data_IF_597511796042
#
_entry.id   IF_597511796042
#
_cell.length_a   1.000
_cell.length_b   1.000
_cell.length_c   1.000
_cell.angle_alpha   90.00
_cell.angle_beta   90.00
_cell.angle_gamma   90.00
#
_symmetry.space_group_name_H-M   'P 1'
#
loop_
_entity.id
_entity.type
_entity.pdbx_description
1 polymer ?
#
# COMPACT_ATOMS: atom_id res chain seq x y z
N UNK A 1 -12.77 -16.79 15.76
CA UNK A 1 -12.83 -15.49 14.67
C UNK A 1 -11.23 -14.53 14.72
N UNK A 2 -10.32 -15.63 14.93
CA UNK A 2 -8.89 -14.72 15.17
C UNK A 2 -7.76 -15.52 14.02
N UNK A 3 -7.67 -16.69 13.51
CA UNK A 3 -6.58 -17.00 12.65
C UNK A 3 -7.02 -16.76 11.22
N UNK A 4 -7.94 -16.44 10.65
CA UNK A 4 -7.59 -16.12 9.51
C UNK A 4 -7.59 -14.39 8.63
N UNK A 5 -7.24 -14.17 9.42
CA UNK A 5 -6.57 -12.58 9.36
C UNK A 5 -5.16 -12.48 8.95
N UNK A 6 -4.59 -13.64 9.34
CA UNK A 6 -2.81 -13.46 9.14
C UNK A 6 -2.73 -14.26 8.29
N UNK A 7 -3.35 -15.50 7.42
CA UNK A 7 -3.37 -16.12 6.43
C UNK A 7 -3.24 -14.67 4.88
N UNK A 8 -3.88 -13.46 5.43
CA UNK A 8 -4.20 -12.56 3.98
C UNK A 8 -2.76 -11.77 4.12
N UNK A 9 -1.65 -11.80 4.43
CA UNK A 9 -0.27 -10.82 5.09
C UNK A 9 0.27 -11.55 3.65
N UNK A 10 -0.17 -12.50 3.27
CA UNK A 10 1.51 -13.19 2.39
C UNK A 10 0.73 -13.62 0.81
N UNK A 11 -0.37 -12.86 -0.01
CA UNK A 11 -0.51 -12.62 -1.00
C UNK A 11 0.06 -12.23 -1.92
N UNK A 12 1.60 -12.49 -1.84
CA UNK A 12 2.33 -11.54 -2.55
C UNK A 12 2.08 -10.83 -3.87
N UNK A 13 2.06 -9.55 -3.12
CA UNK A 13 1.48 -8.87 -4.81
C UNK A 13 2.49 -9.05 -6.04
N UNK A 14 2.09 -9.87 -7.33
CA UNK A 14 2.96 -10.02 -8.14
C UNK A 14 2.71 -9.13 -9.23
N UNK A 15 3.70 -9.19 -10.05
CA UNK A 15 3.53 -8.34 -11.54
C UNK A 15 2.24 -8.88 -12.38
N UNK A 16 1.48 -8.51 -12.84
CA UNK A 16 0.28 -8.65 -13.70
C UNK A 16 -0.82 -8.45 -13.14
N UNK A 17 -0.96 -8.86 -11.55
CA UNK A 17 -1.77 -8.67 -10.79
C UNK A 17 -2.65 -7.17 -10.90
N UNK A 18 -3.95 -7.17 -10.63
CA UNK A 18 -4.70 -5.76 -10.11
C UNK A 18 -4.17 -5.38 -8.62
N UNK A 19 -3.48 -4.07 -8.74
CA UNK A 19 -2.93 -3.14 -7.30
C UNK A 19 -4.56 -3.53 -6.07
N UNK A 20 -3.93 -4.21 -5.29
CA UNK A 20 -5.19 -4.00 -3.73
C UNK A 20 -5.22 -2.29 -4.21
N UNK A 21 -6.73 -2.49 -3.41
CA UNK A 21 -7.48 -1.02 -2.71
C UNK A 21 -6.38 -0.77 -1.11
N UNK A 22 -6.41 0.18 -1.71
CA UNK A 22 -5.33 1.18 -0.61
C UNK A 22 -6.03 2.49 0.23
N UNK A 23 -6.28 3.07 1.67
CA UNK A 23 -6.84 3.93 2.07
C UNK A 23 -5.90 4.55 3.25
N UNK A 24 -5.24 5.48 2.91
CA UNK A 24 -4.04 5.75 3.90
C UNK A 24 -3.85 7.42 4.15
N UNK A 25 -3.92 7.81 5.29
CA UNK A 25 -3.81 9.02 5.89
C UNK A 25 -2.47 9.88 5.47
N UNK A 26 -2.30 10.79 4.53
CA UNK A 26 -0.89 11.61 4.07
C UNK A 26 -0.85 12.88 4.89
N UNK A 27 -0.10 13.71 4.43
CA UNK A 27 0.17 15.24 5.00
C UNK A 27 -0.71 16.04 4.65
N UNK A 28 -1.69 15.94 3.26
CA UNK A 28 -2.57 16.41 2.39
C UNK A 28 -4.09 15.82 2.95
N UNK A 29 -4.34 15.14 3.79
CA UNK A 29 -5.22 14.63 4.47
C UNK A 29 -5.44 12.91 3.45
N UNK A 30 -6.34 12.48 3.40
CA UNK A 30 -6.68 11.07 2.92
C UNK A 30 -6.45 10.57 1.56
N UNK A 31 -5.89 9.64 1.25
CA UNK A 31 -5.94 8.82 0.00
C UNK A 31 -5.58 7.82 -0.56
N UNK A 32 -6.76 7.43 -1.26
CA UNK A 32 -7.29 6.08 -2.24
C UNK A 32 -6.16 5.76 -2.95
N UNK A 33 -6.48 4.56 -3.69
CA UNK A 33 -5.89 3.87 -4.68
C UNK A 33 -6.46 4.77 -5.88
N UNK A 34 -7.55 4.82 -6.05
CA UNK A 34 -8.58 5.42 -6.68
C UNK A 34 -8.26 7.03 -7.27
N UNK A 35 -7.46 8.00 -6.39
CA UNK A 35 -7.25 9.42 -6.16
C UNK A 35 -5.91 9.15 -7.38
N UNK A 36 -5.46 8.09 -7.89
CA UNK A 36 -4.15 8.30 -8.74
C UNK A 36 -4.58 7.29 -10.12
N UNK A 37 -5.66 7.49 -10.84
CA UNK A 37 -6.23 6.90 -11.73
C UNK A 37 -5.67 7.81 -13.29
N UNK A 38 -5.11 7.05 -13.98
CA UNK A 38 -4.76 7.60 -15.28
C UNK A 38 -2.82 7.99 -15.09
N UNK A 39 -2.38 7.50 -14.25
CA UNK A 39 -1.22 7.62 -13.60
C UNK A 39 -0.43 6.75 -13.09
N UNK A 40 1.09 6.62 -13.55
CA UNK A 40 2.10 5.44 -12.98
C UNK A 40 2.18 5.80 -11.37
N UNK A 41 2.09 4.94 -10.54
CA UNK A 41 2.20 5.14 -9.22
C UNK A 41 3.00 3.78 -8.80
N UNK A 42 4.38 4.56 -7.96
CA UNK A 42 5.13 3.93 -7.53
C UNK A 42 5.02 3.77 -6.03
N UNK A 43 5.12 2.64 -4.96
CA UNK A 43 4.68 2.67 -3.54
C UNK A 43 5.87 2.16 -2.64
N UNK A 44 6.55 2.61 -2.14
CA UNK A 44 7.50 2.41 -1.46
C UNK A 44 7.28 2.15 -0.38
N UNK A 45 7.77 0.97 0.23
CA UNK A 45 7.50 0.73 1.93
C UNK A 45 8.95 1.29 2.65
N UNK A 46 9.10 1.61 3.88
CA UNK A 46 10.50 1.81 4.19
C UNK A 46 9.61 1.98 6.14
N UNK A 47 10.83 1.26 7.10
CA UNK A 47 10.92 1.21 8.42
C UNK A 47 10.57 2.52 9.20
N UNK A 48 10.97 3.60 8.70
CA UNK A 48 11.28 4.71 9.34
C UNK A 48 11.57 5.92 8.48
N UNK A 49 11.30 7.34 7.79
CA UNK A 49 11.51 8.27 7.14
C UNK A 49 12.73 8.74 8.01
N UNK A 50 13.33 9.77 7.15
CA UNK A 50 14.80 10.02 7.34
C UNK A 50 15.42 9.64 8.40
N UNK A 51 16.45 8.59 8.19
CA UNK A 51 17.23 7.73 8.81
C UNK A 51 18.89 8.48 8.01
N UNK A 52 19.81 9.00 8.80
CA UNK A 52 20.64 9.47 8.92
C UNK A 52 21.84 8.56 7.85
N UNK A 53 22.96 9.15 7.23
CA UNK A 53 24.00 8.37 6.66
C UNK A 53 25.36 9.04 7.36
#
# INVERSE_FOLDING_TARGET
>A
MTHAMLLALAAAVAPGEKAPAFSMETTSGKKTLDDYKGQTLVLAFFVKAFTGG
#
